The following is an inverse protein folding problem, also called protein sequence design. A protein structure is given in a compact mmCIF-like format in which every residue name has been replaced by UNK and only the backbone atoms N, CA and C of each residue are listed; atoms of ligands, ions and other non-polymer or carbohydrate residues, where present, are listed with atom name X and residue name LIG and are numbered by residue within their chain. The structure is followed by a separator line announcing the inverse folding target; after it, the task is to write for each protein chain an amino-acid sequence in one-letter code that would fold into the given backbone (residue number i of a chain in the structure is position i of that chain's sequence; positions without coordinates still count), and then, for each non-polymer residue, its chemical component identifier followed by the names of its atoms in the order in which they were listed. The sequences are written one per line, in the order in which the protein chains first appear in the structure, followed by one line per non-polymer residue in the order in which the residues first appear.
data_IF_316443853975
#
_entry.id   IF_316443853975
#
_cell.length_a   1.000
_cell.length_b   1.000
_cell.length_c   1.000
_cell.angle_alpha   90.00
_cell.angle_beta   90.00
_cell.angle_gamma   90.00
#
_symmetry.space_group_name_H-M   'P 1'
#
loop_
_entity.id
_entity.type
_entity.pdbx_description
1 polymer ?
#
# COMPACT_ATOMS: atom_id res chain seq x y z
N UNK A 1 19.00 8.59 -12.50
CA UNK A 1 17.36 9.04 -13.27
C UNK A 1 16.31 9.72 -11.95
N UNK A 2 15.74 10.37 -11.99
CA UNK A 2 14.51 10.90 -10.92
C UNK A 2 13.42 9.94 -11.29
N UNK A 3 12.51 9.74 -10.09
CA UNK A 3 11.71 9.22 -10.27
C UNK A 3 10.40 9.91 -10.71
N UNK A 4 9.82 9.90 -11.56
CA UNK A 4 8.63 10.40 -12.20
C UNK A 4 7.62 10.86 -11.26
N UNK A 5 7.03 12.25 -11.05
CA UNK A 5 6.03 12.38 -9.83
C UNK A 5 5.51 11.31 -9.54
N UNK A 6 4.41 10.67 -10.40
CA UNK A 6 3.54 9.90 -9.95
C UNK A 6 3.99 8.14 -9.23
N UNK A 7 5.29 7.97 -9.81
CA UNK A 7 5.98 6.90 -8.65
C UNK A 7 5.97 7.28 -7.20
N UNK A 8 6.21 8.29 -7.10
CA UNK A 8 6.74 8.89 -6.03
C UNK A 8 5.52 9.39 -4.23
N UNK A 9 5.94 8.34 -3.14
CA UNK A 9 4.88 8.94 -2.29
C UNK A 9 4.60 10.07 -1.99
N UNK A 10 3.04 10.27 -1.92
CA UNK A 10 2.21 11.52 -1.57
C UNK A 10 1.62 12.91 -2.64
N UNK A 11 2.60 11.99 -4.19
CA UNK A 11 1.96 12.39 -4.80
C UNK A 11 1.15 12.61 -5.98
N UNK A 12 0.71 11.22 -5.74
CA UNK A 12 -0.53 10.66 -6.39
C UNK A 12 -2.21 11.06 -5.87
N UNK A 13 -2.74 11.84 -6.37
CA UNK A 13 -3.95 12.76 -5.52
C UNK A 13 -4.95 11.53 -6.18
N UNK A 14 -5.75 10.78 -5.00
CA UNK A 14 -7.19 10.70 -5.54
C UNK A 14 -8.18 11.06 -4.91
N UNK A 15 -9.16 11.95 -5.82
CA UNK A 15 -10.20 12.67 -5.27
C UNK A 15 -9.55 13.90 -5.07
N UNK A 16 -9.45 13.81 -3.93
CA UNK A 16 -8.91 15.60 -3.16
C UNK A 16 -7.82 15.91 -2.60
N UNK A 17 -7.41 14.81 -2.09
CA UNK A 17 -6.15 14.15 -1.24
C UNK A 17 -5.33 13.55 -2.10
N UNK A 18 -3.83 13.59 -1.24
CA UNK A 18 -2.44 13.10 -1.56
C UNK A 18 -2.89 11.90 -1.07
N UNK A 19 -2.25 10.76 -1.53
CA UNK A 19 -2.25 9.40 -0.98
C UNK A 19 -0.51 9.18 -0.44
N UNK A 20 -0.80 8.27 0.90
CA UNK A 20 1.00 8.09 1.24
C UNK A 20 1.64 7.08 0.36
N UNK A 21 1.80 6.71 -0.82
CA UNK A 21 1.83 5.69 -1.86
C UNK A 21 2.04 6.30 -2.95
N UNK A 22 2.96 6.11 -4.07
CA UNK A 22 3.59 6.44 -5.12
C UNK A 22 2.65 5.42 -6.05
N UNK A 23 2.13 5.27 -7.42
CA UNK A 23 1.31 4.06 -7.98
C UNK A 23 2.00 4.43 -9.42
N UNK A 24 1.89 3.03 -10.23
CA UNK A 24 2.54 3.15 -11.95
C UNK A 24 1.89 1.55 -11.97
N UNK A 25 1.59 1.46 -13.57
CA UNK A 25 1.53 0.23 -13.77
C UNK A 25 0.47 -0.63 -12.98
N UNK A 26 -1.09 0.20 -12.47
CA UNK A 26 -2.01 -0.24 -11.66
C UNK A 26 -1.31 -1.24 -10.41
N UNK A 27 -0.30 -0.51 -9.51
CA UNK A 27 0.03 -0.73 -8.30
C UNK A 27 0.38 0.35 -6.90
N UNK A 28 0.38 0.06 -6.27
CA UNK A 28 0.20 1.15 -5.13
C UNK A 28 1.92 1.17 -4.80
N UNK A 29 2.70 2.14 -4.38
CA UNK A 29 4.43 1.97 -4.16
C UNK A 29 4.31 2.32 -3.03
N UNK A 30 4.16 1.64 -1.75
CA UNK A 30 5.04 1.99 -0.79
C UNK A 30 6.04 3.17 -0.67
N UNK A 31 6.24 3.98 0.36
CA UNK A 31 7.55 4.69 0.78
C UNK A 31 9.01 3.61 0.84
N UNK A 32 9.85 3.93 0.64
CA UNK A 32 11.31 4.03 0.46
C UNK A 32 11.73 3.05 -0.89
N UNK A 33 12.63 2.35 -0.25
CA UNK A 33 13.76 1.56 -1.55
C UNK A 33 13.55 0.04 -1.80
N UNK A 34 12.77 -0.76 -1.02
CA UNK A 34 12.97 -2.42 -0.80
C UNK A 34 12.01 -2.85 -1.88
N UNK A 35 11.60 -2.03 -3.19
CA UNK A 35 11.02 -2.39 -4.39
C UNK A 35 9.71 -3.12 -3.74
N UNK A 36 9.16 -2.54 -2.63
CA UNK A 36 7.70 -3.43 -2.33
C UNK A 36 6.48 -2.31 -3.29
N UNK A 37 5.62 -3.39 -3.42
CA UNK A 37 3.96 -3.03 -4.19
C UNK A 37 3.10 -3.66 -3.67
N UNK A 38 1.97 -2.95 -4.16
CA UNK A 38 0.40 -4.03 -3.50
C UNK A 38 -0.32 -3.23 -4.59
N UNK A 39 -1.61 -4.20 -4.79
CA UNK A 39 -2.73 -4.18 -5.53
C UNK A 39 -4.00 -3.58 -4.10
N UNK A 40 -4.82 -2.97 -4.35
CA UNK A 40 -4.95 -2.40 -2.98
C UNK A 40 -6.17 -2.14 -3.51
N UNK A 41 -7.58 -2.87 -2.47
CA UNK A 41 -9.14 -2.60 -3.38
C UNK A 41 -10.16 -2.93 -1.56
N UNK A 42 -11.18 -1.83 -2.15
CA UNK A 42 -12.16 -1.42 -1.26
C UNK A 42 -12.28 -2.43 0.14
N UNK A 43 -12.76 -1.96 1.14
CA UNK A 43 -12.63 -3.36 2.22
C UNK A 43 -11.74 -3.53 2.75
N UNK A 44 -10.57 -3.20 2.31
CA UNK A 44 -9.31 -3.61 2.46
C UNK A 44 -8.81 -5.00 2.12
N UNK A 45 -8.95 -5.37 0.90
CA UNK A 45 -8.28 -6.51 0.30
C UNK A 45 -6.97 -6.05 -0.68
N UNK A 46 -5.82 -6.38 -0.12
CA UNK A 46 -4.37 -6.36 -0.12
C UNK A 46 -3.67 -7.56 -0.84
N UNK A 47 -3.08 -7.32 -2.61
CA UNK A 47 -2.12 -8.35 -2.79
C UNK A 47 -0.53 -7.24 -2.90
N UNK A 48 -0.13 -7.90 -1.48
CA UNK A 48 0.87 -7.14 -1.31
C UNK A 48 2.32 -8.20 -1.70
N UNK A 49 3.36 -7.37 -2.54
CA UNK A 49 4.57 -8.14 -3.02
C UNK A 49 5.76 -7.15 -2.56
N UNK A 50 7.11 -8.04 -1.72
CA UNK A 50 8.00 -7.57 -1.16
C UNK A 50 9.09 -8.21 -2.08
N UNK A 51 9.67 -8.01 -2.89
CA UNK A 51 10.41 -8.25 -3.65
C UNK A 51 12.19 -8.54 -3.12
N UNK A 52 12.37 -7.62 -2.20
CA UNK A 52 13.82 -8.21 -1.72
C UNK A 52 13.56 -8.97 -0.65
N UNK A 53 12.40 -9.44 -0.63
CA UNK A 53 12.93 -10.84 0.50
C UNK A 53 12.02 -12.14 0.00
N UNK A 54 11.64 -12.04 -1.43
CA UNK A 54 11.02 -12.58 -2.12
C UNK A 54 9.30 -13.19 -1.86
N UNK A 55 8.41 -12.31 -1.07
CA UNK A 55 7.18 -12.43 -0.38
C UNK A 55 6.22 -11.95 -1.15
N UNK A 56 5.46 -12.90 -0.96
CA UNK A 56 3.72 -12.40 -1.42
C UNK A 56 2.91 -12.43 -0.16
N UNK A 57 2.16 -11.61 -0.06
CA UNK A 57 1.18 -11.86 0.77
C UNK A 57 -0.01 -11.43 0.09
N UNK A 58 -1.27 -12.44 0.68
CA UNK A 58 -2.62 -11.95 0.30
C UNK A 58 -3.71 -11.60 1.75
N UNK A 59 -3.54 -10.19 1.65
CA UNK A 59 -5.14 -10.39 3.02
C UNK A 59 -6.36 -9.85 2.10
N UNK A 60 -7.06 -10.62 2.62
CA UNK A 60 -8.50 -10.79 2.19
C UNK A 60 -9.47 -10.17 4.01
N UNK A 61 -10.36 -9.15 3.28
CA UNK A 61 -11.18 -8.65 4.67
C UNK A 61 -11.95 -8.50 4.28
N UNK A 62 -13.47 -7.64 5.16
CA UNK A 62 -14.60 -7.24 4.34
C UNK A 62 -14.89 -5.75 5.94
N UNK A 63 -13.30 -5.08 5.84
CA UNK A 63 -13.99 -3.68 6.82
C UNK A 63 -15.45 -2.91 6.18
N UNK A 64 -16.01 -3.03 7.17
CA UNK A 64 -17.72 -2.35 7.01
C UNK A 64 -17.27 -0.79 7.25
N UNK A 65 -15.87 -0.09 8.20
CA UNK A 65 -16.03 1.18 7.80
C UNK A 65 -15.74 1.74 6.92
N UNK A 66 -14.53 0.90 5.63
CA UNK A 66 -14.48 1.63 4.57
C UNK A 66 -14.94 2.96 3.79
N UNK A 67 -14.30 3.23 3.67
CA UNK A 67 -15.11 5.08 2.85
C UNK A 67 -15.96 5.69 3.19
N UNK A 68 -16.49 5.32 4.69
CA UNK A 68 -17.21 6.07 5.85
C UNK A 68 -16.44 7.21 5.60
N UNK A 69 -15.47 7.23 5.55
CA UNK A 69 -14.92 8.60 6.23
C UNK A 69 -13.53 8.82 4.95
N UNK A 70 -13.06 9.80 5.01
CA UNK A 70 -11.20 9.87 3.64
C UNK A 70 -10.35 9.64 4.68
N UNK A 71 -10.95 9.13 6.01
CA UNK A 71 -9.80 9.09 6.96
C UNK A 71 -8.67 8.07 7.58
N UNK A 72 -7.84 7.54 7.39
CA UNK A 72 -6.94 6.69 7.84
C UNK A 72 -7.61 5.59 8.89
N UNK A 73 -8.22 6.38 9.95
CA UNK A 73 -9.19 5.75 10.65
C UNK A 73 -9.92 4.84 10.36
N UNK A 74 -10.73 5.00 9.11
CA UNK A 74 -11.62 4.33 8.33
C UNK A 74 -11.45 3.31 7.70
N UNK A 75 -10.44 4.46 6.86
CA UNK A 75 -9.90 3.42 5.68
C UNK A 75 -9.13 2.61 6.09
N UNK A 76 -7.78 2.69 6.49
CA UNK A 76 -6.76 1.82 7.26
C UNK A 76 -5.62 1.35 6.05
N UNK A 77 -5.54 1.84 5.02
CA UNK A 77 -4.72 1.51 4.24
C UNK A 77 -3.17 1.54 4.73
N UNK A 78 -2.80 2.65 5.43
CA UNK A 78 -0.98 2.73 5.60
C UNK A 78 -1.00 1.77 7.03
N UNK A 79 -2.18 1.47 7.39
CA UNK A 79 -1.89 0.23 9.16
C UNK A 79 -1.76 -1.32 7.96
N UNK A 80 -2.33 -1.39 7.07
CA UNK A 80 -2.41 -2.31 6.33
C UNK A 80 -1.28 -2.68 5.67
N UNK A 81 -0.71 -1.57 5.39
CA UNK A 81 0.67 -1.66 4.42
C UNK A 81 1.67 -2.07 6.19
N UNK A 82 1.74 -0.95 6.77
CA UNK A 82 3.07 -1.50 7.90
C UNK A 82 2.81 -2.84 8.84
N UNK A 83 1.50 -3.73 8.96
CA UNK A 83 1.13 -4.70 9.27
C UNK A 83 1.98 -5.83 8.35
N UNK A 84 1.84 -5.47 6.87
CA UNK A 84 2.27 -6.58 5.97
C UNK A 84 3.45 -6.28 6.00
N UNK A 85 4.49 -5.32 5.72
CA UNK A 85 5.86 -5.00 5.77
C UNK A 85 6.60 -5.67 7.15
N UNK A 86 5.72 -5.60 8.76
CA UNK A 86 6.00 -6.17 9.54
C UNK A 86 6.00 -8.22 9.51
N UNK A 87 4.98 -8.22 8.86
CA UNK A 87 5.11 -9.71 8.55
C UNK A 87 6.28 -10.28 7.28
N UNK A 88 6.38 -9.61 6.49
CA UNK A 88 7.07 -9.88 5.24
C UNK A 88 8.75 -9.71 6.10
N UNK A 89 8.97 -8.70 7.46
CA UNK A 89 10.39 -8.58 7.59
C UNK A 89 10.48 -10.13 8.44
N UNK A 90 9.94 -10.32 9.20
CA UNK A 90 9.78 -11.46 10.12
C UNK A 90 10.40 -13.13 9.35
N UNK A 91 9.31 -13.04 8.27
CA UNK A 91 9.42 -13.97 7.21
C UNK A 91 11.11 -14.35 6.55
N UNK A 92 11.83 -13.25 6.84
CA UNK A 92 13.01 -13.66 6.27
C UNK A 92 14.03 -14.64 7.34
N UNK A 93 14.01 -15.70 6.89
CA UNK A 93 14.70 -16.87 7.97
C UNK A 93 16.25 -16.59 7.62
#
# INVERSE_FOLDING_TARGET
MQMPPHLQPGQPILADHPLDLGYGYQWWLPDGDSGEFSAIGIYNQLVYVDRSRGVTIVKLSANPAYGTTMDESTNREMENIALLRAISAASAA
#
